data_IF_512987836687
#
_entry.id   IF_512987836687
#
_cell.length_a   1.000
_cell.length_b   1.000
_cell.length_c   1.000
_cell.angle_alpha   90.00
_cell.angle_beta   90.00
_cell.angle_gamma   90.00
#
_symmetry.space_group_name_H-M   'P 1'
#
loop_
_entity.id
_entity.type
_entity.pdbx_description
1 polymer ?
#
# COMPACT_ATOMS: atom_id res chain seq x y z
N UNK A 1 20.60 -6.27 54.39
CA UNK A 1 19.77 -7.56 53.10
C UNK A 1 18.31 -7.18 53.56
N UNK A 2 17.55 -7.56 52.04
CA UNK A 2 17.51 -8.26 51.00
C UNK A 2 16.75 -7.79 49.71
N UNK A 3 17.36 -7.31 48.83
CA UNK A 3 16.72 -6.85 47.31
C UNK A 3 15.84 -7.59 46.80
N UNK A 4 14.45 -7.36 46.71
CA UNK A 4 13.70 -7.85 45.63
C UNK A 4 13.77 -7.51 44.16
N UNK A 5 14.11 -8.59 43.70
CA UNK A 5 14.37 -8.54 42.25
C UNK A 5 13.03 -8.99 41.62
N UNK A 6 12.17 -7.90 41.19
CA UNK A 6 11.19 -8.42 40.21
C UNK A 6 11.74 -8.42 38.98
N UNK A 7 12.17 -10.10 38.89
CA UNK A 7 11.77 -10.85 37.15
C UNK A 7 10.93 -11.00 36.25
N UNK A 8 11.35 -9.91 35.22
CA UNK A 8 10.38 -9.86 34.32
C UNK A 8 10.26 -11.14 33.37
N UNK A 9 9.30 -11.30 34.14
CA UNK A 9 8.14 -13.11 33.17
C UNK A 9 8.10 -12.41 31.20
N UNK A 10 9.22 -13.21 31.06
CA UNK A 10 9.41 -13.61 29.11
C UNK A 10 7.86 -13.89 28.74
N UNK A 11 6.48 -12.94 28.18
CA UNK A 11 5.97 -13.08 27.40
C UNK A 11 6.17 -14.60 26.69
N UNK A 12 5.29 -15.99 26.85
CA UNK A 12 5.82 -17.21 26.01
C UNK A 12 4.89 -16.93 24.63
N UNK A 13 6.02 -17.25 24.04
CA UNK A 13 5.65 -17.49 22.28
C UNK A 13 4.92 -18.80 22.22
N UNK A 14 3.26 -18.71 21.95
CA UNK A 14 2.78 -19.86 21.77
C UNK A 14 2.82 -20.07 20.51
N UNK A 15 3.66 -20.85 20.43
CA UNK A 15 4.21 -21.74 19.25
C UNK A 15 2.39 -22.50 18.48
N UNK A 16 1.50 -21.90 17.98
CA UNK A 16 0.15 -22.18 17.49
C UNK A 16 0.69 -23.50 16.18
N UNK A 17 0.46 -24.80 16.16
CA UNK A 17 0.59 -25.70 14.94
C UNK A 17 -0.44 -25.68 14.17
N UNK A 18 0.01 -24.88 12.99
CA UNK A 18 -1.16 -24.65 11.70
C UNK A 18 -1.60 -25.62 11.18
N UNK A 19 -2.49 -26.43 11.68
CA UNK A 19 -3.14 -27.55 10.56
C UNK A 19 -3.77 -27.02 9.13
N UNK A 20 -3.89 -27.83 8.12
CA UNK A 20 -4.52 -27.65 7.04
C UNK A 20 -5.51 -26.53 6.90
N UNK A 21 -6.49 -26.39 7.63
CA UNK A 21 -7.71 -25.56 7.93
C UNK A 21 -7.44 -24.28 8.26
N UNK A 22 -6.26 -24.22 8.17
CA UNK A 22 -5.09 -22.54 8.39
C UNK A 22 -4.81 -22.07 7.25
N UNK A 23 -5.07 -22.67 6.05
CA UNK A 23 -3.96 -22.28 5.16
C UNK A 23 -4.53 -21.13 4.57
N UNK A 24 -6.32 -21.45 4.71
CA UNK A 24 -7.21 -19.49 4.22
C UNK A 24 -6.85 -19.04 5.18
N UNK A 25 -6.44 -18.40 5.98
CA UNK A 25 -6.14 -18.01 7.28
C UNK A 25 -4.74 -17.51 7.19
N UNK A 26 -3.36 -18.38 6.90
CA UNK A 26 -2.50 -18.23 6.41
C UNK A 26 -2.56 -17.16 4.68
N UNK A 27 -2.87 -17.77 4.54
CA UNK A 27 -3.32 -16.83 2.89
C UNK A 27 -3.59 -15.50 3.59
N UNK A 28 -4.80 -14.92 3.69
CA UNK A 28 -5.24 -14.27 4.32
C UNK A 28 -4.10 -13.22 5.14
N UNK A 29 -3.78 -13.91 5.81
CA UNK A 29 -2.25 -13.38 6.77
C UNK A 29 -1.21 -12.86 5.43
N UNK A 30 -0.86 -13.60 4.43
CA UNK A 30 0.22 -13.44 3.78
C UNK A 30 0.01 -12.90 2.71
N UNK A 31 -1.13 -12.38 2.59
CA UNK A 31 -2.27 -11.86 0.76
C UNK A 31 -1.79 -12.50 -0.10
N UNK A 32 -1.86 -13.87 0.22
CA UNK A 32 -1.38 -15.09 -1.33
C UNK A 32 -3.48 -15.24 -1.77
N UNK A 33 -3.75 -15.14 -2.03
CA UNK A 33 -5.29 -15.37 -2.80
C UNK A 33 -5.09 -15.99 -3.92
N UNK A 34 -5.55 -17.34 -3.41
CA UNK A 34 -5.12 -18.18 -5.03
C UNK A 34 -6.82 -17.55 -5.81
N UNK A 35 -6.78 -17.70 -6.87
CA UNK A 35 -7.94 -17.28 -7.71
C UNK A 35 -8.41 -18.87 -7.79
N UNK A 36 -9.85 -18.99 -8.36
CA UNK A 36 -10.58 -19.94 -8.73
C UNK A 36 -10.01 -21.03 -9.78
N UNK A 37 -8.85 -20.31 -10.67
CA UNK A 37 -8.23 -21.09 -11.79
C UNK A 37 -6.68 -21.39 -11.10
N UNK A 38 -6.57 -21.12 -10.09
CA UNK A 38 -5.11 -21.74 -9.05
C UNK A 38 -4.21 -21.00 -9.70
N UNK A 39 -4.31 -19.86 -9.78
CA UNK A 39 -2.73 -18.84 -10.02
C UNK A 39 -3.07 -17.64 -9.08
N UNK A 40 -1.80 -17.81 -8.47
CA UNK A 40 -1.21 -16.83 -7.34
C UNK A 40 -1.88 -15.20 -7.79
N UNK A 41 -2.94 -14.41 -7.22
CA UNK A 41 -2.48 -12.91 -7.57
C UNK A 41 -2.18 -11.91 -6.96
N UNK A 42 -0.96 -11.40 -7.16
CA UNK A 42 -0.26 -10.40 -6.34
C UNK A 42 0.07 -8.76 -7.19
N UNK A 43 0.54 -7.79 -6.43
CA UNK A 43 0.30 -6.61 -7.12
C UNK A 43 1.43 -6.55 -8.62
N UNK A 44 2.20 -7.29 -8.61
CA UNK A 44 3.62 -7.48 -9.61
C UNK A 44 2.79 -8.65 -10.94
N UNK A 45 2.17 -9.83 -10.06
CA UNK A 45 1.54 -10.81 -11.47
C UNK A 45 -0.10 -9.73 -12.16
N UNK A 46 0.09 -9.24 -11.53
CA UNK A 46 -1.90 -8.29 -12.09
C UNK A 46 -1.32 -7.24 -13.29
N UNK A 47 0.09 -6.94 -12.86
CA UNK A 47 0.38 -5.19 -13.81
C UNK A 47 1.22 -6.42 -15.07
N UNK A 48 1.30 -7.61 -14.75
CA UNK A 48 1.48 -8.63 -16.39
C UNK A 48 0.61 -8.44 -17.23
N UNK A 49 -0.82 -8.49 -16.75
CA UNK A 49 -2.48 -7.91 -17.25
C UNK A 49 -2.18 -6.50 -17.86
N UNK A 50 -2.09 -7.00 -19.05
CA UNK A 50 -2.01 -5.54 -20.21
C UNK A 50 -3.30 -4.68 -19.78
N UNK A 51 -4.10 -5.08 -19.53
CA UNK A 51 -5.65 -4.46 -19.04
C UNK A 51 -5.73 -3.89 -17.57
N UNK A 52 -5.16 -4.22 -17.16
CA UNK A 52 -4.34 -4.10 -15.28
C UNK A 52 -3.44 -2.51 -15.35
N UNK A 53 -2.80 -3.26 -16.01
CA UNK A 53 -1.64 -1.76 -16.35
C UNK A 53 -1.94 -0.94 -17.05
N UNK A 54 -2.87 -0.94 -17.96
CA UNK A 54 -3.34 -0.06 -18.50
C UNK A 54 -4.53 0.84 -18.07
N UNK A 55 -5.02 0.58 -17.19
CA UNK A 55 -6.29 1.01 -16.26
C UNK A 55 -5.80 1.86 -15.17
N UNK A 56 -4.41 1.24 -14.53
CA UNK A 56 -4.09 1.63 -13.51
C UNK A 56 -2.94 2.66 -14.25
N UNK A 57 -2.07 2.96 -15.21
CA UNK A 57 -1.59 4.04 -16.12
C UNK A 57 -2.70 5.15 -15.98
N UNK A 58 -3.33 4.61 -16.74
CA UNK A 58 -4.44 5.71 -16.99
C UNK A 58 -5.30 7.00 -15.51
N UNK A 59 -5.50 5.89 -14.92
CA UNK A 59 -6.17 6.81 -13.60
C UNK A 59 -5.07 7.06 -12.64
N UNK A 60 -3.73 6.58 -12.17
CA UNK A 60 -2.83 7.18 -11.64
C UNK A 60 -2.27 8.52 -13.13
N UNK A 61 -1.84 8.30 -13.98
CA UNK A 61 -1.30 9.19 -14.65
C UNK A 61 -2.08 10.23 -14.73
N UNK A 62 -3.06 10.19 -14.97
CA UNK A 62 -4.54 11.33 -14.95
C UNK A 62 -4.87 12.23 -13.30
N UNK A 63 -4.67 11.57 -12.44
CA UNK A 63 -5.09 12.13 -11.38
C UNK A 63 -3.68 13.26 -10.90
N UNK A 64 -2.56 12.17 -11.31
CA UNK A 64 -0.68 13.06 -11.53
C UNK A 64 -0.69 14.23 -11.94
N UNK A 65 -1.62 14.52 -12.59
CA UNK A 65 -1.33 15.86 -13.71
C UNK A 65 -2.68 16.93 -12.96
N UNK A 66 -3.23 16.59 -12.16
CA UNK A 66 -4.25 17.56 -11.54
C UNK A 66 -3.25 18.83 -10.34
N UNK A 67 -3.32 19.86 -10.83
CA UNK A 67 -2.46 20.59 -9.35
C UNK A 67 -3.09 20.58 -8.25
N UNK A 68 -2.30 20.14 -7.22
CA UNK A 68 -2.63 20.15 -5.59
C UNK A 68 -2.63 21.73 -5.34
N UNK A 69 -3.64 22.44 -5.36
CA UNK A 69 -3.52 23.74 -4.85
C UNK A 69 -3.76 23.85 -3.24
N UNK A 70 -3.33 24.59 -2.54
CA UNK A 70 -3.61 25.38 -1.05
C UNK A 70 -4.21 26.16 -0.94
N UNK A 71 -5.35 26.07 -0.34
CA UNK A 71 -6.53 27.29 -0.20
C UNK A 71 -6.50 27.69 1.39
N UNK A 72 -6.41 29.20 1.39
CA UNK A 72 -7.10 29.94 2.85
C UNK A 72 -8.36 29.71 3.34
N UNK A 73 -8.76 29.65 4.02
CA UNK A 73 -10.25 30.37 4.23
C UNK A 73 -10.15 31.63 4.78
N UNK A 74 -10.70 32.72 4.36
CA UNK A 74 -11.14 34.08 4.77
C UNK A 74 -12.36 34.04 4.69
N UNK A 75 -13.07 34.34 5.87
CA UNK A 75 -14.45 34.30 6.10
C UNK A 75 -15.43 33.08 5.46
N UNK A 76 -16.13 33.72 4.82
CA UNK A 76 -16.70 33.12 3.49
C UNK A 76 -16.33 32.59 2.45
N UNK A 77 -14.81 33.19 2.20
CA UNK A 77 -14.83 32.86 0.79
C UNK A 77 -12.79 31.88 0.67
N UNK A 78 -12.43 31.26 0.26
CA UNK A 78 -11.47 30.55 0.08
C UNK A 78 -10.44 31.33 -0.88
N UNK A 79 -8.76 31.40 -0.53
CA UNK A 79 -8.19 32.36 -1.74
C UNK A 79 -6.47 31.03 -1.69
N UNK A 80 -6.46 31.24 -3.40
CA UNK A 80 -5.09 30.21 -2.81
C UNK A 80 -4.01 30.88 -2.44
N UNK A 81 -3.64 29.89 -1.74
CA UNK A 81 -2.45 30.37 -0.11
C UNK A 81 -1.29 29.86 -1.11
N UNK A 82 -0.42 30.56 -2.18
CA UNK A 82 0.96 30.14 -2.73
C UNK A 82 2.09 29.89 -1.79
N UNK A 83 1.97 30.87 -0.59
CA UNK A 83 3.35 31.23 0.37
C UNK A 83 3.05 30.37 1.58
N UNK A 84 2.31 29.75 1.52
CA UNK A 84 2.12 28.25 2.92
C UNK A 84 3.06 27.48 2.15
N UNK A 85 4.18 26.75 3.48
CA UNK A 85 4.91 25.76 3.34
C UNK A 85 4.67 24.90 2.42
N UNK A 86 3.36 23.88 2.60
CA UNK A 86 2.98 22.58 2.06
C UNK A 86 2.54 23.14 0.57
N UNK A 87 2.28 24.54 -0.04
CA UNK A 87 2.34 24.82 -1.27
C UNK A 87 3.39 24.31 -2.53
N UNK A 88 4.78 24.31 -1.67
CA UNK A 88 5.78 23.74 -2.43
C UNK A 88 6.16 22.35 -2.37
N UNK A 89 5.29 21.74 -1.45
CA UNK A 89 5.47 20.68 -1.21
C UNK A 89 4.72 19.73 -1.86
N UNK A 90 3.76 20.04 -1.73
CA UNK A 90 2.46 18.81 -2.55
C UNK A 90 2.51 19.49 -3.94
N UNK A 91 2.84 20.70 -4.37
CA UNK A 91 2.73 21.23 -6.26
C UNK A 91 3.99 21.32 -6.25
N UNK A 92 4.34 21.17 -6.22
CA UNK A 92 6.20 21.12 -7.04
C UNK A 92 6.94 20.14 -6.81
N UNK A 93 7.75 19.63 -5.42
CA UNK A 93 8.69 18.37 -5.03
C UNK A 93 8.43 18.45 -3.88
N UNK A 94 7.60 17.10 -3.35
CA UNK A 94 7.29 16.48 -2.29
C UNK A 94 8.44 15.95 -1.91
N UNK A 95 9.65 15.66 -1.82
CA UNK A 95 10.95 15.25 -1.69
C UNK A 95 12.24 15.80 -2.92
N UNK A 96 13.69 15.93 -2.23
CA UNK A 96 14.46 16.28 -3.22
C UNK A 96 14.74 14.62 -4.44
N UNK A 97 14.14 13.27 -3.84
CA UNK A 97 14.69 12.42 -5.19
C UNK A 97 13.10 12.22 -6.01
N UNK A 98 12.21 13.03 -5.45
CA UNK A 98 10.64 12.67 -6.17
C UNK A 98 9.95 13.67 -6.86
N UNK A 99 9.79 14.00 -7.72
CA UNK A 99 8.75 15.46 -8.53
C UNK A 99 7.31 14.84 -7.89
N UNK A 100 6.49 15.98 -7.77
CA UNK A 100 4.75 15.87 -7.40
C UNK A 100 4.27 14.95 -8.37
N UNK A 101 3.82 15.24 -9.53
CA UNK A 101 3.35 14.46 -10.08
C UNK A 101 3.94 13.05 -10.24
N UNK A 102 4.92 12.31 -9.97
CA UNK A 102 5.21 11.03 -10.03
C UNK A 102 5.19 10.32 -8.35
N UNK A 103 5.30 11.25 -7.20
CA UNK A 103 4.76 11.55 -6.23
C UNK A 103 3.05 11.01 -5.76
N UNK A 104 2.16 11.47 -6.78
CA UNK A 104 0.49 11.43 -6.42
C UNK A 104 0.34 9.83 -7.74
N UNK A 105 1.31 10.35 -9.17
CA UNK A 105 0.63 8.67 -9.48
C UNK A 105 1.03 7.62 -8.34
N UNK A 106 2.26 7.94 -8.17
CA UNK A 106 2.73 6.21 -6.92
C UNK A 106 1.71 6.45 -6.00
N UNK A 107 1.38 7.55 -5.24
CA UNK A 107 0.23 7.40 -4.58
C UNK A 107 -1.21 6.74 -4.75
N UNK A 108 -1.60 7.13 -5.84
CA UNK A 108 -2.98 6.29 -6.67
C UNK A 108 -2.75 4.87 -7.24
N UNK A 109 -1.47 4.45 -7.29
CA UNK A 109 -1.08 2.99 -7.72
C UNK A 109 -1.17 2.52 -6.33
N UNK A 110 -0.47 2.56 -5.46
CA UNK A 110 -0.26 2.06 -4.10
C UNK A 110 -2.14 2.21 -3.53
N UNK A 111 -2.74 2.65 -4.14
CA UNK A 111 -4.50 2.68 -3.67
C UNK A 111 -5.03 1.56 -4.52
N UNK A 112 -4.61 2.05 -5.33
CA UNK A 112 -5.87 0.50 -6.55
C UNK A 112 -4.96 -0.38 -6.74
N UNK A 113 -3.41 -1.02 -6.65
CA UNK A 113 -3.09 -2.29 -6.12
C UNK A 113 -3.24 -2.87 -4.75
N UNK A 114 -2.93 -1.68 -3.70
CA UNK A 114 -2.49 -2.45 -2.30
C UNK A 114 -3.87 -1.84 -1.54
N UNK A 115 -4.74 -1.28 -2.14
CA UNK A 115 -5.85 -0.27 -1.15
C UNK A 115 -5.28 0.74 -0.20
N UNK A 116 -4.16 1.22 0.18
CA UNK A 116 -3.52 2.29 0.95
C UNK A 116 -2.76 3.02 -0.02
N UNK A 117 -2.15 3.93 0.38
CA UNK A 117 -1.02 4.86 0.18
C UNK A 117 -0.48 5.41 1.46
N UNK A 118 0.48 5.13 2.04
CA UNK A 118 1.32 6.00 2.83
C UNK A 118 2.51 6.77 2.67
N UNK A 119 2.41 7.61 3.32
CA UNK A 119 4.03 9.00 3.05
C UNK A 119 4.17 9.20 4.61
N UNK A 120 5.46 9.44 5.15
CA UNK A 120 5.93 9.40 6.05
C UNK A 120 6.32 11.16 5.71
N UNK A 121 5.84 11.61 6.94
CA UNK A 121 5.70 13.77 6.84
C UNK A 121 7.00 13.57 7.31
N UNK A 122 7.97 14.31 7.17
CA UNK A 122 9.06 14.81 7.31
C UNK A 122 8.89 16.03 7.90
N UNK A 123 9.12 16.74 9.54
CA UNK A 123 9.20 17.69 9.66
C UNK A 123 10.13 18.21 10.55
N UNK A 124 10.22 19.98 10.58
CA UNK A 124 11.37 20.50 11.25
C UNK A 124 11.13 20.18 12.92
N UNK A 125 12.35 21.00 13.26
CA UNK A 125 11.97 21.29 15.07
C UNK A 125 10.63 21.54 15.57
N UNK A 126 10.35 22.68 14.55
CA UNK A 126 8.74 23.51 15.01
C UNK A 126 8.23 23.04 14.18
N UNK A 127 7.46 21.61 14.05
CA UNK A 127 6.40 21.05 13.46
C UNK A 127 6.41 21.28 12.18
N UNK A 128 6.76 22.01 11.42
CA UNK A 128 6.28 22.25 9.97
C UNK A 128 6.54 21.23 8.93
N UNK A 129 5.66 20.62 8.27
CA UNK A 129 6.22 19.75 7.44
C UNK A 129 7.62 20.27 6.31
N UNK A 130 8.22 19.10 6.38
CA UNK A 130 9.57 19.65 5.42
C UNK A 130 9.40 18.77 4.12
N UNK A 131 8.99 17.81 3.77
CA UNK A 131 8.72 16.32 2.76
C UNK A 131 7.99 15.42 3.31
N UNK A 132 7.55 14.73 1.80
CA UNK A 132 6.71 13.99 1.88
C UNK A 132 7.48 12.81 1.68
N UNK A 133 8.08 11.42 2.34
CA UNK A 133 8.37 10.03 1.26
C UNK A 133 6.97 8.89 1.52
N UNK A 134 6.43 8.91 0.07
CA UNK A 134 5.97 7.33 -0.21
C UNK A 134 6.76 6.13 0.77
N UNK A 135 6.29 5.12 1.02
CA UNK A 135 6.26 3.97 1.39
C UNK A 135 5.39 2.53 0.79
N UNK A 136 6.08 2.03 0.35
CA UNK A 136 5.17 0.77 -0.06
C UNK A 136 4.37 -0.12 0.94
N UNK A 137 3.22 0.07 0.77
CA UNK A 137 2.22 -0.12 1.24
C UNK A 137 2.34 -1.78 1.92
N UNK A 138 3.12 -2.83 1.46
CA UNK A 138 3.74 -4.31 2.01
C UNK A 138 4.54 -4.45 3.21
N UNK A 139 5.24 -2.57 3.66
CA UNK A 139 6.33 -2.84 4.56
C UNK A 139 5.41 -1.68 5.80
N UNK A 140 4.25 -1.76 5.39
CA UNK A 140 3.28 -1.19 6.76
C UNK A 140 2.77 -1.92 7.43
N UNK A 141 2.79 -2.03 8.82
CA UNK A 141 1.43 -2.37 9.69
C UNK A 141 1.35 -1.50 10.31
N UNK A 142 -0.43 -2.10 9.94
CA UNK A 142 -1.58 -0.58 11.07
C UNK A 142 -1.87 -1.55 12.65
N UNK A 143 -1.44 -0.73 13.40
CA UNK A 143 -2.00 -1.15 14.78
C UNK A 143 -3.25 0.17 15.46
N UNK A 144 -3.86 -0.47 16.38
CA UNK A 144 -4.88 0.62 16.87
C UNK A 144 -4.19 0.45 18.42
N UNK A 145 -3.56 1.66 19.37
CA UNK A 145 -3.37 1.82 20.35
C UNK A 145 -4.24 2.78 20.76
N UNK A 146 -4.93 3.03 22.30
CA UNK A 146 -5.28 4.19 22.95
C UNK A 146 -6.18 4.51 21.99
N UNK A 147 -7.08 4.34 21.26
CA UNK A 147 -8.31 5.13 19.84
C UNK A 147 -6.92 5.57 18.98
N UNK A 148 -5.84 5.40 18.77
CA UNK A 148 -4.73 5.97 17.86
C UNK A 148 -4.76 5.36 16.79
N UNK A 149 -4.06 5.37 15.74
CA UNK A 149 -3.30 4.46 14.61
C UNK A 149 -2.57 4.73 14.70
N UNK A 150 -1.54 3.81 14.90
CA UNK A 150 0.09 2.71 15.29
C UNK A 150 0.55 2.16 13.55
N UNK A 151 1.19 3.56 12.98
CA UNK A 151 2.12 2.94 12.03
C UNK A 151 3.84 2.18 12.09
N UNK A 152 3.95 1.02 12.01
CA UNK A 152 4.86 0.23 11.86
C UNK A 152 5.72 -0.13 10.57
N UNK A 153 6.44 0.55 10.49
CA UNK A 153 7.17 0.51 9.03
C UNK A 153 8.45 0.34 9.12
N UNK A 154 8.82 -0.57 8.25
CA UNK A 154 10.11 -1.61 7.92
C UNK A 154 10.55 -0.27 7.10
N UNK A 155 11.90 0.80 7.10
CA UNK A 155 12.67 1.06 6.46
C UNK A 155 13.56 0.62 5.79
N UNK A 156 14.20 1.32 4.48
CA UNK A 156 15.22 0.62 3.49
C UNK A 156 16.14 0.02 4.05
N UNK A 157 17.06 0.34 5.22
CA UNK A 157 17.83 -0.06 5.74
C UNK A 157 17.39 -1.36 7.40
N UNK A 158 16.21 -1.41 6.64
CA UNK A 158 15.63 -2.67 7.58
C UNK A 158 15.72 -2.33 8.72
N UNK A 159 15.51 -1.23 9.44
CA UNK A 159 14.87 -0.55 10.74
C UNK A 159 13.33 -0.89 11.00
N UNK A 160 12.85 -1.23 11.84
CA UNK A 160 11.35 -1.31 12.34
C UNK A 160 10.77 -0.02 13.51
N UNK A 161 10.52 0.44 12.97
CA UNK A 161 10.02 1.70 13.66
C UNK A 161 8.31 2.62 13.64
N UNK A 162 7.85 2.55 14.85
CA UNK A 162 6.83 2.82 14.87
C UNK A 162 6.64 4.46 14.91
N UNK A 163 5.76 4.67 14.01
CA UNK A 163 5.48 5.90 13.60
C UNK A 163 3.44 6.84 14.25
N UNK A 164 3.58 7.54 14.81
CA UNK A 164 2.41 8.40 14.94
C UNK A 164 1.30 8.42 14.07
N UNK A 165 0.05 8.39 14.25
CA UNK A 165 -0.81 8.90 13.11
C UNK A 165 -0.99 10.05 12.66
N UNK A 166 0.19 11.31 13.42
CA UNK A 166 0.27 12.80 12.94
C UNK A 166 1.45 12.61 11.82
N UNK A 167 2.21 11.81 11.98
CA UNK A 167 3.81 11.71 11.15
C UNK A 167 3.35 11.12 9.94
N UNK A 168 2.23 10.18 9.68
CA UNK A 168 1.72 9.46 8.11
C UNK A 168 0.62 10.15 7.82
N UNK A 169 0.71 10.46 6.67
CA UNK A 169 -0.13 10.96 5.62
C UNK A 169 -0.27 9.47 4.94
N UNK A 170 -1.66 9.04 5.79
CA UNK A 170 -2.40 7.73 4.72
C UNK A 170 -3.71 8.18 4.01
N UNK A 171 -3.91 7.68 2.77
CA UNK A 171 -4.43 7.76 2.19
C UNK A 171 -5.46 6.45 1.64
N UNK A 172 -6.48 6.16 2.59
CA UNK A 172 -7.14 4.35 2.42
C UNK A 172 -8.04 5.08 1.61
N UNK A 173 -7.66 3.45 0.28
CA UNK A 173 -8.89 3.18 -0.71
C UNK A 173 -10.29 3.16 0.22
N UNK A 174 -11.06 2.06 -0.65
CA UNK A 174 -12.46 1.62 -0.40
C UNK A 174 -12.25 0.47 0.73
N UNK A 175 -13.00 0.89 1.93
CA UNK A 175 -12.67 -0.58 2.89
C UNK A 175 -14.19 -0.54 4.15
N UNK A 176 -13.62 -1.93 4.66
CA UNK A 176 -14.94 -1.81 5.29
C UNK A 176 -15.18 -1.04 6.79
N UNK A 177 -13.43 -0.88 7.35
CA UNK A 177 -13.51 -0.07 8.59
C UNK A 177 -12.95 1.18 8.44
N UNK A 178 -13.00 1.50 7.46
CA UNK A 178 -11.76 3.23 7.77
C UNK A 178 -10.31 3.34 7.45
N UNK A 179 -9.58 2.30 8.44
CA UNK A 179 -9.04 1.76 8.90
C UNK A 179 -7.68 1.59 7.88
N UNK A 180 -7.73 0.45 7.25
CA UNK A 180 -7.00 -0.53 5.75
C UNK A 180 -8.29 -0.20 4.70
N UNK A 181 -8.05 0.23 3.26
CA UNK A 181 -8.70 0.02 2.43
C UNK A 181 -8.40 -1.48 1.82
N UNK A 182 -9.23 -1.88 1.00
CA UNK A 182 -9.26 -3.18 0.30
C UNK A 182 -7.90 -3.07 -0.73
N UNK A 183 -7.71 -4.19 -1.41
CA UNK A 183 -6.64 -4.30 -2.35
C UNK A 183 -8.07 -4.64 -3.31
N UNK A 184 -7.88 -3.91 -4.38
CA UNK A 184 -9.21 -4.02 -5.74
C UNK A 184 -8.78 -5.37 -6.31
N UNK A 185 -7.27 -5.81 -6.73
CA UNK A 185 -6.63 -6.53 -7.90
C UNK A 185 -7.13 -8.00 -6.22
N UNK A 186 -6.77 -7.82 -4.83
CA UNK A 186 -7.00 -9.09 -4.01
C UNK A 186 -8.32 -9.64 -3.87
N UNK A 187 -9.10 -8.38 -3.88
CA UNK A 187 -10.39 -8.83 -3.29
C UNK A 187 -11.26 -8.65 -3.98
N UNK A 188 -11.45 -7.99 -5.07
CA UNK A 188 -12.29 -8.11 -6.40
C UNK A 188 -11.94 -8.64 -7.49
N UNK A 189 -10.97 -7.97 -7.75
CA UNK A 189 -10.35 -8.41 -9.29
C UNK A 189 -9.60 -9.83 -9.47
N UNK A 190 -9.36 -10.24 -8.36
CA UNK A 190 -8.47 -11.68 -7.76
C UNK A 190 -8.73 -12.63 -9.42
N UNK A 191 -9.88 -13.09 -8.90
CA UNK A 191 -10.83 -14.16 -9.88
C UNK A 191 -10.32 -14.29 -11.39
N UNK A 192 -11.13 -12.42 -11.75
CA UNK A 192 -11.22 -12.36 -13.11
C UNK A 192 -9.50 -11.81 -13.33
N UNK A 193 -8.82 -11.74 -12.78
CA UNK A 193 -7.42 -10.90 -12.95
C UNK A 193 -6.41 -12.46 -13.42
N UNK A 194 -6.79 -13.20 -12.61
CA UNK A 194 -6.52 -14.99 -12.36
C UNK A 194 -7.06 -15.66 -13.58
N UNK A 195 -8.19 -15.44 -14.01
CA UNK A 195 -8.58 -16.14 -15.16
C UNK A 195 -7.17 -15.72 -16.23
N UNK A 196 -7.60 -14.06 -16.40
CA UNK A 196 -6.53 -13.69 -17.98
C UNK A 196 -5.14 -14.64 -17.41
N UNK A 197 -4.49 -14.37 -16.73
CA UNK A 197 -3.30 -15.27 -16.46
C UNK A 197 -3.40 -16.30 -16.52
N UNK A 198 -4.24 -17.50 -16.46
CA UNK A 198 -4.23 -18.43 -16.17
C UNK A 198 -4.70 -18.93 -18.11
N UNK A 199 -5.41 -17.84 -19.26
CA UNK A 199 -5.57 -18.28 -20.16
C UNK A 199 -4.18 -17.88 -21.13
N UNK A 200 -3.84 -17.15 -20.73
CA UNK A 200 -2.60 -16.07 -21.11
C UNK A 200 -1.32 -17.44 -20.98
N UNK A 201 -1.05 -17.77 -20.29
CA UNK A 201 -0.22 -18.92 -20.16
C UNK A 201 -0.56 -20.49 -20.55
N UNK A 202 -1.85 -20.87 -20.53
CA UNK A 202 -2.52 -21.69 -21.89
C UNK A 202 -2.23 -21.80 -23.37
N UNK A 203 -2.71 -20.00 -23.72
CA UNK A 203 -2.25 -19.86 -24.86
C UNK A 203 -0.74 -19.99 -25.33
N UNK A 204 0.11 -19.15 -23.95
CA UNK A 204 1.22 -19.66 -24.54
C UNK A 204 2.23 -20.64 -24.73
N UNK A 205 1.82 -21.28 -23.74
CA UNK A 205 1.96 -23.42 -23.80
C UNK A 205 1.27 -23.84 -25.10
N UNK A 206 0.26 -23.29 -25.71
CA UNK A 206 0.12 -23.67 -26.62
C UNK A 206 0.20 -23.51 -28.28
N UNK A 207 0.83 -22.23 -27.63
CA UNK A 207 1.71 -21.61 -29.53
C UNK A 207 3.18 -21.94 -29.35
N UNK A 208 3.88 -22.08 -27.98
CA UNK A 208 5.07 -22.84 -28.01
C UNK A 208 5.15 -24.24 -28.05
N UNK A 209 4.76 -24.91 -28.08
CA UNK A 209 4.13 -26.58 -28.80
C UNK A 209 3.67 -26.73 -30.17
N UNK A 210 3.49 -25.97 -31.17
CA UNK A 210 3.17 -25.82 -32.49
C UNK A 210 1.87 -26.19 -32.47
N UNK A 211 1.02 -26.15 -31.24
CA UNK A 211 -0.56 -26.42 -30.80
C UNK A 211 -0.30 -28.41 -31.33
N UNK A 212 0.67 -29.27 -31.14
CA UNK A 212 1.10 -30.72 -30.93
C UNK A 212 0.34 -30.74 -29.15
N UNK A 213 -0.61 -32.04 -29.55
CA UNK A 213 -0.93 -32.65 -27.90
C UNK A 213 0.28 -33.20 -27.51
N UNK A 214 0.64 -32.83 -26.33
CA UNK A 214 1.30 -33.78 -25.28
C UNK A 214 1.21 -35.12 -25.67
N UNK A 215 1.73 -36.11 -26.18
CA UNK A 215 1.46 -37.39 -25.80
C UNK A 215 2.49 -37.66 -24.49
N UNK A 216 1.19 -38.31 -23.78
CA UNK A 216 1.44 -39.00 -22.04
C UNK A 216 2.09 -40.09 -22.32
#
# INVERSE_FOLDING_TARGET
MAKKNKSKKRQAVKNETVTLDNIERLSDLLGIHQSAAGVSVTKSTAMCVSAVYACVRLISGAIATLPFEVFRKEGSSRKKDASHSLYGILRKQPNPKVSSVVFWETACTHILLQGNSYAIIHRNRQGDPLALTIIDPSRVEVDVKNDRLLYFITLEDGQYLPFDMDDILHIPGIGWNGRKGLSVISSVGQNSIGCAIAADEYAGRFFSNDATPRVI
#
